data_IF_494618445341
#
_entry.id   IF_494618445341
#
_cell.length_a   1.000
_cell.length_b   1.000
_cell.length_c   1.000
_cell.angle_alpha   90.00
_cell.angle_beta   90.00
_cell.angle_gamma   90.00
#
_symmetry.space_group_name_H-M   'P 1'
#
loop_
_entity.id
_entity.type
_entity.pdbx_description
1 polymer ?
#
# COMPACT_ATOMS: atom_id res chain seq x y z
N UNK A 1 30.65 16.91 3.66
CA UNK A 1 29.86 17.06 5.24
C UNK A 1 28.07 18.06 4.86
N UNK A 2 27.25 17.36 5.27
CA UNK A 2 26.18 18.54 4.64
C UNK A 2 26.17 18.95 6.14
N UNK A 3 25.78 20.56 6.20
CA UNK A 3 25.67 21.06 7.85
C UNK A 3 24.92 19.93 8.69
N UNK A 4 25.43 20.03 9.73
CA UNK A 4 25.06 19.86 11.48
C UNK A 4 23.89 20.93 11.30
N UNK A 5 22.31 20.51 11.32
CA UNK A 5 21.53 21.52 10.99
C UNK A 5 21.91 22.28 12.59
N UNK A 6 22.33 23.10 13.57
CA UNK A 6 22.77 23.17 14.79
C UNK A 6 21.42 23.97 15.43
N UNK A 7 20.44 22.92 15.80
CA UNK A 7 19.03 23.26 16.40
C UNK A 7 19.18 24.54 17.47
N UNK A 8 18.72 25.32 17.30
CA UNK A 8 18.79 26.56 18.17
C UNK A 8 18.42 25.98 19.88
N UNK A 9 19.53 25.94 20.54
CA UNK A 9 19.37 25.95 22.25
C UNK A 9 17.32 25.86 22.58
N UNK A 10 16.59 27.07 21.97
CA UNK A 10 15.06 27.05 22.26
C UNK A 10 14.61 26.05 21.38
N UNK A 11 15.10 25.89 20.22
CA UNK A 11 14.04 24.60 19.54
C UNK A 11 14.29 23.47 20.31
N UNK A 12 15.31 22.91 20.69
CA UNK A 12 15.79 21.54 21.37
C UNK A 12 15.10 21.31 22.94
N UNK A 13 15.05 22.85 23.45
CA UNK A 13 13.89 22.98 24.91
C UNK A 13 12.65 22.75 24.32
N UNK A 14 12.32 23.64 23.21
CA UNK A 14 10.83 23.05 22.60
C UNK A 14 10.43 21.56 22.71
N UNK A 15 11.49 20.57 22.15
CA UNK A 15 10.75 19.67 21.75
C UNK A 15 11.15 18.64 22.60
N UNK A 16 11.81 19.08 23.56
CA UNK A 16 11.84 18.08 24.85
C UNK A 16 10.85 18.39 25.67
N UNK A 17 10.21 19.77 25.57
CA UNK A 17 9.05 19.89 26.75
C UNK A 17 7.76 18.91 25.93
N UNK A 18 7.98 19.32 24.62
CA UNK A 18 6.75 18.39 24.06
C UNK A 18 6.91 16.59 24.16
N UNK A 19 8.15 16.28 23.95
CA UNK A 19 8.60 14.93 24.24
C UNK A 19 8.31 14.65 25.25
N UNK A 20 8.58 15.30 26.88
CA UNK A 20 8.19 15.02 28.50
C UNK A 20 6.61 14.50 28.29
N UNK A 21 6.01 15.38 27.28
CA UNK A 21 4.69 15.77 27.64
C UNK A 21 3.49 14.55 26.81
N UNK A 22 4.12 14.02 25.57
CA UNK A 22 3.90 12.88 25.14
C UNK A 22 3.95 11.79 26.04
N UNK A 23 5.12 11.41 26.60
CA UNK A 23 5.70 10.42 27.63
C UNK A 23 4.81 10.39 28.72
N UNK A 24 4.25 11.55 29.17
CA UNK A 24 3.48 11.24 30.72
C UNK A 24 2.24 10.86 29.87
N UNK A 25 1.44 11.60 28.74
CA UNK A 25 0.30 10.66 28.25
C UNK A 25 0.43 9.40 27.52
N UNK A 26 1.35 8.89 27.18
CA UNK A 26 1.70 7.61 27.12
C UNK A 26 1.56 6.78 28.45
N UNK A 27 2.20 7.02 29.37
CA UNK A 27 2.20 6.50 30.80
C UNK A 27 0.99 6.46 31.13
N UNK A 28 0.21 7.12 30.99
CA UNK A 28 -1.22 7.56 31.52
C UNK A 28 -2.24 6.40 31.00
N UNK A 29 -2.35 6.28 29.02
CA UNK A 29 -2.56 5.50 28.65
C UNK A 29 -2.12 3.90 28.50
N UNK A 30 -1.21 3.58 29.20
CA UNK A 30 -0.64 2.26 29.51
C UNK A 30 -1.28 1.85 30.47
N UNK A 31 -0.90 2.59 31.74
CA UNK A 31 -1.59 2.20 32.75
C UNK A 31 -3.38 1.77 32.61
N UNK A 32 -4.37 2.70 31.86
CA UNK A 32 -5.68 2.52 31.73
C UNK A 32 -5.38 1.41 30.76
N UNK A 33 -5.01 0.86 29.61
CA UNK A 33 -4.71 -0.02 28.91
C UNK A 33 -4.47 -1.37 29.80
N UNK A 34 -3.68 -1.45 30.38
CA UNK A 34 -3.09 -2.66 30.91
C UNK A 34 -3.90 -3.24 32.48
N UNK A 35 -5.72 -2.77 32.42
CA UNK A 35 -6.50 -2.93 33.18
C UNK A 35 -7.60 -3.41 32.23
N UNK A 36 -6.97 -4.34 30.81
CA UNK A 36 -8.19 -5.26 30.09
C UNK A 36 -9.29 -4.88 29.73
N UNK A 37 -9.63 -3.41 29.78
CA UNK A 37 -11.13 -3.42 29.77
C UNK A 37 -11.04 -2.62 27.79
N UNK A 38 -10.36 -2.32 27.01
CA UNK A 38 -10.17 -2.28 25.58
C UNK A 38 -9.84 -3.22 24.92
N UNK A 39 -9.96 -3.26 23.80
CA UNK A 39 -9.38 -4.26 22.78
C UNK A 39 -7.83 -5.37 22.77
N UNK A 40 -7.14 -4.06 23.40
CA UNK A 40 -6.15 -4.18 23.15
C UNK A 40 -5.20 -4.10 24.73
N UNK A 41 -4.51 -4.62 25.78
CA UNK A 41 -3.76 -4.17 26.48
C UNK A 41 -2.74 -3.53 27.16
N UNK A 42 -2.34 -2.89 25.42
CA UNK A 42 -1.16 -2.31 25.12
C UNK A 42 -1.88 -0.79 24.28
N UNK A 43 -0.85 0.41 24.51
CA UNK A 43 -0.97 1.65 23.69
C UNK A 43 -0.92 0.80 21.87
N UNK A 44 -1.97 1.15 21.06
CA UNK A 44 -1.83 0.79 19.70
C UNK A 44 -1.39 1.92 19.08
N UNK A 45 -1.02 3.09 19.43
CA UNK A 45 -0.42 4.05 18.63
C UNK A 45 1.00 4.14 18.99
N UNK A 46 1.22 3.89 17.90
CA UNK A 46 3.27 3.49 17.91
C UNK A 46 3.61 5.17 18.22
N UNK A 47 4.75 5.57 19.06
CA UNK A 47 5.43 6.79 18.61
C UNK A 47 6.71 6.78 17.71
N UNK A 48 6.50 7.74 16.67
CA UNK A 48 7.59 7.79 16.02
C UNK A 48 8.38 9.37 16.09
N UNK A 49 9.77 9.42 15.83
CA UNK A 49 9.80 10.43 15.75
C UNK A 49 10.46 10.66 14.08
N UNK A 50 10.67 10.54 13.20
CA UNK A 50 10.35 10.68 11.95
C UNK A 50 9.43 9.38 10.77
N UNK A 51 10.04 9.99 9.27
CA UNK A 51 9.02 9.22 8.61
C UNK A 51 9.10 7.75 8.43
N UNK A 52 10.52 7.54 8.49
CA UNK A 52 10.98 6.39 8.01
C UNK A 52 10.52 5.37 9.69
N UNK A 53 10.56 5.95 10.92
CA UNK A 53 9.69 5.33 11.85
C UNK A 53 8.57 5.23 11.75
N UNK A 54 7.72 5.75 11.43
CA UNK A 54 6.47 6.05 10.96
C UNK A 54 6.28 4.97 10.22
N UNK A 55 6.23 4.51 8.75
CA UNK A 55 6.88 3.23 8.00
C UNK A 55 6.80 1.96 8.30
N UNK A 56 7.91 1.96 8.98
CA UNK A 56 8.11 0.88 9.77
C UNK A 56 6.77 0.57 10.88
N UNK A 57 6.49 1.52 11.77
CA UNK A 57 5.65 1.71 12.84
C UNK A 57 4.15 1.31 12.65
N UNK A 58 3.73 1.71 11.15
CA UNK A 58 2.61 1.70 10.89
C UNK A 58 2.62 -0.08 10.12
N UNK A 59 3.39 -0.20 9.19
CA UNK A 59 2.95 -1.64 8.54
C UNK A 59 3.50 -2.73 10.02
N UNK A 60 3.87 -2.39 11.53
CA UNK A 60 3.91 -3.04 12.60
C UNK A 60 2.84 -3.77 12.80
N UNK A 61 1.20 -2.69 12.46
CA UNK A 61 0.22 -3.77 12.73
C UNK A 61 -0.49 -4.47 12.14
N UNK A 62 0.31 -5.14 10.98
CA UNK A 62 0.05 -6.24 10.58
C UNK A 62 0.90 -7.38 10.39
N UNK A 63 2.40 -6.87 10.36
CA UNK A 63 3.61 -7.60 10.58
C UNK A 63 4.45 -6.97 11.65
N UNK A 64 3.80 -7.35 13.10
CA UNK A 64 4.82 -6.94 14.15
C UNK A 64 6.21 -7.31 14.32
N UNK A 65 6.83 -8.53 13.34
CA UNK A 65 8.20 -8.63 13.25
C UNK A 65 8.89 -7.86 12.25
N UNK A 66 8.17 -6.58 11.67
CA UNK A 66 9.29 -5.96 10.98
C UNK A 66 9.73 -4.24 12.12
N UNK A 67 8.77 -4.78 13.26
CA UNK A 67 9.27 -3.59 14.41
C UNK A 67 10.59 -3.93 14.71
N UNK A 68 11.85 -2.34 14.82
CA UNK A 68 12.88 -2.40 15.00
C UNK A 68 13.98 -3.74 14.29
N UNK A 69 13.18 -4.31 13.24
CA UNK A 69 14.55 -5.19 11.86
C UNK A 69 15.19 -4.58 11.35
N UNK A 70 15.35 -2.98 11.64
CA UNK A 70 16.17 -2.45 10.62
C UNK A 70 15.65 -1.29 9.26
N UNK A 71 14.66 -1.66 9.15
CA UNK A 71 13.45 -0.90 7.76
C UNK A 71 13.96 0.31 7.98
N UNK A 72 13.76 1.09 9.27
CA UNK A 72 13.63 2.66 9.37
C UNK A 72 14.63 2.88 8.94
N UNK A 73 16.28 2.20 9.12
CA UNK A 73 18.02 2.74 9.36
C UNK A 73 17.52 2.52 7.75
N UNK A 74 17.73 1.46 6.87
CA UNK A 74 17.69 1.06 5.92
C UNK A 74 17.23 1.78 4.35
N UNK A 75 16.17 2.36 5.32
CA UNK A 75 15.52 3.92 4.42
C UNK A 75 16.02 4.77 4.63
N UNK A 76 16.78 5.45 5.72
CA UNK A 76 17.99 6.33 5.32
C UNK A 76 19.05 6.34 4.66
N UNK A 77 19.55 4.85 4.45
CA UNK A 77 20.74 4.64 3.71
C UNK A 77 19.80 5.02 2.00
N UNK A 78 19.12 4.65 1.88
CA UNK A 78 18.49 4.55 0.18
C UNK A 78 18.09 5.91 0.26
N UNK A 79 17.71 7.03 1.29
CA UNK A 79 17.28 8.63 0.17
C UNK A 79 18.43 8.91 0.50
N UNK A 80 19.79 8.20 1.37
CA UNK A 80 21.23 9.39 0.56
C UNK A 80 21.76 8.53 -0.16
N UNK A 81 21.30 7.80 -1.13
CA UNK A 81 21.73 6.97 -2.59
C UNK A 81 20.88 8.17 -3.00
N UNK A 82 19.49 7.88 -3.33
CA UNK A 82 18.40 8.30 -4.32
C UNK A 82 17.54 9.81 -4.34
N UNK A 83 18.18 10.23 -2.62
CA UNK A 83 17.47 11.40 -2.65
C UNK A 83 16.07 11.37 -1.83
N UNK A 84 16.38 12.22 -0.72
CA UNK A 84 15.05 12.32 0.34
C UNK A 84 13.19 12.13 -0.71
N UNK A 85 12.65 11.20 -0.65
CA UNK A 85 11.34 11.08 -0.73
C UNK A 85 11.26 10.67 -2.49
N UNK A 86 12.44 10.40 -3.08
CA UNK A 86 12.49 9.67 -4.48
C UNK A 86 11.95 7.91 -3.95
N UNK A 87 10.97 8.23 -5.08
CA UNK A 87 10.13 6.87 -5.49
C UNK A 87 11.18 5.45 -5.56
N UNK A 88 12.30 5.63 -6.06
CA UNK A 88 12.98 4.82 -5.86
C UNK A 88 13.73 4.12 -4.74
N UNK A 89 13.67 4.55 -3.74
CA UNK A 89 13.82 4.19 -2.25
C UNK A 89 12.18 3.41 -1.84
N UNK A 90 11.14 3.21 -2.39
CA UNK A 90 9.92 2.57 -2.18
C UNK A 90 10.20 1.10 -2.90
N UNK A 91 10.51 1.42 -4.22
CA UNK A 91 11.02 0.01 -4.80
C UNK A 91 12.28 -0.46 -4.31
N UNK A 92 13.09 -0.03 -4.13
CA UNK A 92 14.41 -0.78 -3.60
C UNK A 92 14.10 -1.42 -1.87
N UNK A 93 13.43 -0.45 -1.26
CA UNK A 93 13.61 -1.09 -0.11
C UNK A 93 12.04 -2.77 -0.05
N UNK A 94 11.17 -2.27 -0.72
CA UNK A 94 10.14 -3.24 -1.01
C UNK A 94 10.48 -4.67 -1.49
N UNK A 95 11.71 -4.46 -2.32
CA UNK A 95 12.23 -5.57 -2.96
C UNK A 95 13.18 -6.25 -2.15
N UNK A 96 14.32 -5.51 -1.27
CA UNK A 96 14.95 -5.50 -0.35
C UNK A 96 13.87 -6.58 1.23
N UNK A 97 12.93 -6.20 1.46
CA UNK A 97 11.76 -6.82 2.21
C UNK A 97 11.22 -8.05 1.60
N UNK A 98 10.96 -8.19 0.55
CA UNK A 98 10.07 -9.35 -0.31
C UNK A 98 11.53 -10.26 -0.52
N UNK A 99 12.90 -9.67 -0.38
CA UNK A 99 13.76 -10.82 -0.61
C UNK A 99 14.08 -11.33 1.20
N UNK A 100 13.56 -10.59 1.85
CA UNK A 100 13.49 -11.73 3.23
C UNK A 100 14.90 -10.86 4.17
N UNK A 101 15.72 -9.67 3.54
CA UNK A 101 16.74 -9.28 3.86
C UNK A 101 16.95 -9.44 5.44
N UNK A 102 15.59 -8.93 5.82
CA UNK A 102 15.55 -7.81 7.44
C UNK A 102 14.88 -8.86 8.05
N UNK A 103 13.33 -9.87 7.89
CA UNK A 103 12.76 -10.46 8.64
C UNK A 103 12.39 -11.82 7.97
N UNK A 104 11.96 -12.83 8.71
CA UNK A 104 11.36 -14.08 7.81
C UNK A 104 9.88 -14.09 7.89
N UNK A 105 9.45 -13.76 6.57
CA UNK A 105 7.99 -14.28 6.65
C UNK A 105 7.25 -16.03 6.68
N UNK A 106 6.13 -16.25 6.81
CA UNK A 106 5.35 -17.37 6.67
C UNK A 106 5.55 -18.08 5.31
N UNK A 107 5.62 -17.05 4.63
CA UNK A 107 5.45 -17.49 3.44
C UNK A 107 6.27 -16.12 1.91
N UNK A 108 6.64 -16.47 0.84
CA UNK A 108 7.07 -15.90 -0.12
C UNK A 108 5.85 -14.60 -0.29
N UNK A 109 4.60 -14.95 -0.66
CA UNK A 109 3.87 -14.25 -1.08
C UNK A 109 3.54 -13.29 0.45
N UNK A 110 3.23 -13.26 1.26
CA UNK A 110 3.59 -12.62 2.51
C UNK A 110 4.42 -11.20 2.67
N UNK A 111 6.01 -12.33 2.77
CA UNK A 111 7.40 -11.19 2.16
C UNK A 111 7.09 -10.10 0.87
N UNK A 112 6.15 -10.45 -0.16
CA UNK A 112 6.05 -9.39 -0.81
C UNK A 112 5.19 -8.47 -0.83
N UNK A 113 3.55 -8.89 -0.15
CA UNK A 113 2.81 -7.75 0.78
C UNK A 113 3.34 -7.01 1.25
N UNK A 114 4.33 -7.26 2.23
CA UNK A 114 4.89 -6.48 3.13
C UNK A 114 5.62 -5.81 2.54
N UNK A 115 6.40 -6.42 1.69
CA UNK A 115 7.24 -5.43 1.22
C UNK A 115 6.68 -4.17 0.72
N UNK A 116 5.60 -4.94 -0.57
CA UNK A 116 4.54 -3.61 -0.81
C UNK A 116 3.98 -2.62 -0.10
N UNK A 117 3.72 -3.00 1.18
CA UNK A 117 2.97 -2.12 2.29
C UNK A 117 4.18 -0.94 2.66
N UNK A 118 5.66 -1.45 2.75
CA UNK A 118 6.25 -1.04 3.47
C UNK A 118 6.79 0.17 2.07
N UNK A 119 6.79 0.11 1.49
CA UNK A 119 7.13 1.00 0.12
C UNK A 119 6.08 1.55 -0.34
N UNK A 120 4.75 1.38 -0.08
CA UNK A 120 3.75 2.26 -0.41
C UNK A 120 3.16 3.46 0.77
N UNK A 121 3.91 2.94 2.37
CA UNK A 121 4.09 3.87 3.17
C UNK A 121 4.70 4.62 3.21
N UNK A 122 6.09 4.02 2.47
CA UNK A 122 6.91 5.37 2.19
C UNK A 122 6.68 6.21 1.46
N UNK A 123 5.89 5.67 -0.12
CA UNK A 123 4.75 6.81 -0.87
C UNK A 123 4.64 7.81 -0.47
N UNK A 124 3.65 7.33 0.84
CA UNK A 124 2.29 7.92 1.27
C UNK A 124 3.18 8.85 2.11
N UNK A 125 4.65 9.04 2.61
CA UNK A 125 5.21 9.33 4.18
C UNK A 125 4.52 8.85 5.60
N UNK A 126 3.82 7.62 5.41
CA UNK A 126 3.24 7.08 6.31
C UNK A 126 2.01 7.53 7.12
N UNK A 127 1.27 8.18 6.28
CA UNK A 127 0.43 9.03 6.80
C UNK A 127 -1.02 8.95 6.59
N UNK A 128 -1.12 8.18 5.80
CA UNK A 128 -2.89 7.69 5.34
C UNK A 128 -2.33 6.08 5.31
N UNK A 129 -3.96 5.56 5.14
CA UNK A 129 -4.47 4.36 5.98
C UNK A 129 -4.42 3.44 4.63
N UNK A 130 -4.28 4.01 3.41
CA UNK A 130 -3.80 2.83 2.15
C UNK A 130 -3.02 1.68 2.14
N UNK A 131 -1.70 2.07 2.94
CA UNK A 131 -0.83 1.24 2.66
C UNK A 131 -1.69 -0.06 3.64
N UNK A 132 -1.95 0.04 4.75
CA UNK A 132 -3.20 -1.36 5.52
C UNK A 132 -4.13 -1.48 4.86
N UNK A 133 -5.24 -0.61 4.14
CA UNK A 133 -6.48 -0.89 4.43
C UNK A 133 -6.73 -0.83 2.87
N UNK A 134 -6.12 -0.25 2.50
CA UNK A 134 -6.46 -0.04 0.32
C UNK A 134 -6.09 -1.29 -0.25
N UNK A 135 -4.62 -1.63 -0.09
CA UNK A 135 -3.94 -2.41 -0.23
C UNK A 135 -4.11 -3.76 -0.19
N UNK A 136 -5.34 -4.59 -0.27
CA UNK A 136 -5.82 -5.99 0.54
C UNK A 136 -4.98 -6.99 0.54
N UNK A 137 -4.52 -7.45 -0.51
CA UNK A 137 -3.61 -8.78 -0.89
C UNK A 137 -3.32 -8.77 -2.93
N UNK A 138 -1.90 -9.91 -2.62
CA UNK A 138 -1.74 -10.42 -3.83
C UNK A 138 -2.64 -11.57 -4.08
N UNK A 139 -3.66 -11.52 -5.29
CA UNK A 139 -4.12 -13.07 -5.28
C UNK A 139 -3.09 -13.25 -6.82
N UNK A 140 -2.43 -14.92 -6.30
CA UNK A 140 -2.42 -15.70 -7.76
C UNK A 140 -3.05 -16.08 -8.43
N UNK A 141 -3.20 -15.71 -9.64
CA UNK A 141 -3.98 -16.24 -10.68
C UNK A 141 -3.19 -16.88 -11.91
N UNK A 142 -4.01 -17.50 -12.39
CA UNK A 142 -3.49 -18.46 -13.69
C UNK A 142 -3.42 -18.06 -15.10
N UNK A 143 -3.02 -18.06 -15.86
CA UNK A 143 -3.00 -17.33 -17.75
C UNK A 143 -3.54 -18.62 -17.80
N UNK A 144 -3.92 -18.05 -19.43
CA UNK A 144 -4.40 -19.25 -20.40
C UNK A 144 -3.23 -19.99 -20.74
N UNK A 145 -2.29 -19.72 -20.46
CA UNK A 145 -0.68 -20.98 -20.66
C UNK A 145 -0.90 -21.76 -19.46
N UNK A 146 -0.99 -21.47 -18.63
CA UNK A 146 -1.16 -21.65 -17.22
C UNK A 146 0.21 -21.35 -16.45
N UNK A 147 0.97 -19.94 -16.44
CA UNK A 147 1.53 -19.42 -15.66
C UNK A 147 0.93 -18.55 -14.80
N UNK A 148 1.36 -18.35 -13.62
CA UNK A 148 1.04 -17.39 -12.41
C UNK A 148 1.22 -16.07 -13.12
N UNK A 149 0.10 -15.29 -12.63
CA UNK A 149 0.64 -13.94 -12.68
C UNK A 149 -0.18 -12.88 -11.84
N UNK A 150 -0.11 -11.97 -10.73
CA UNK A 150 -0.39 -10.96 -10.05
C UNK A 150 -1.93 -10.42 -10.37
N UNK A 151 -2.91 -10.78 -9.43
CA UNK A 151 -4.23 -10.47 -9.37
C UNK A 151 -4.17 -9.34 -7.83
N UNK A 152 -4.27 -7.91 -8.29
CA UNK A 152 -3.92 -6.90 -7.12
C UNK A 152 -5.38 -6.55 -6.66
N UNK A 153 -5.43 -7.05 -5.09
CA UNK A 153 -6.81 -6.77 -4.64
C UNK A 153 -6.66 -5.46 -4.12
N UNK A 154 -7.29 -4.45 -4.80
CA UNK A 154 -7.48 -3.13 -3.88
C UNK A 154 -8.64 -2.49 -3.26
N UNK A 155 -8.62 -1.99 -2.03
CA UNK A 155 -10.07 -1.51 -1.76
C UNK A 155 -10.27 -0.04 -2.12
N UNK A 156 -11.56 0.55 -1.58
CA UNK A 156 -12.01 1.68 -1.55
C UNK A 156 -11.16 2.87 -1.01
N UNK A 157 -10.62 2.52 0.44
CA UNK A 157 -9.42 3.47 1.05
C UNK A 157 -8.21 3.93 0.32
N UNK A 158 -8.00 2.91 -0.47
CA UNK A 158 -6.56 3.33 -1.31
C UNK A 158 -6.78 4.44 -1.88
N UNK A 159 -8.25 5.52 -2.52
CA UNK A 159 -8.24 6.60 -2.88
C UNK A 159 -7.09 8.03 -1.90
N UNK A 160 -7.49 7.35 -0.57
CA UNK A 160 -6.57 8.43 0.41
C UNK A 160 -5.16 8.56 -0.17
N UNK A 161 -4.19 7.68 -0.97
CA UNK A 161 -3.16 7.57 -1.17
C UNK A 161 -3.13 8.82 -2.23
N UNK A 162 -3.77 9.10 -3.10
CA UNK A 162 -4.05 10.03 -4.33
C UNK A 162 -3.44 9.34 -5.09
N UNK A 163 -3.84 9.92 -6.51
CA UNK A 163 -3.41 9.41 -8.07
C UNK A 163 -1.80 9.29 -8.21
N UNK A 164 -0.97 9.86 -7.40
CA UNK A 164 0.40 9.84 -7.42
C UNK A 164 0.70 8.39 -6.36
N UNK A 165 0.76 8.60 -5.53
CA UNK A 165 1.40 7.28 -5.14
C UNK A 165 0.45 6.03 -4.90
N UNK A 166 -0.51 5.80 -5.95
CA UNK A 166 -1.65 4.87 -6.27
C UNK A 166 -0.96 4.60 -7.47
N UNK A 167 -0.55 5.40 -7.99
CA UNK A 167 0.35 4.72 -9.63
C UNK A 167 2.00 4.18 -9.92
N UNK A 168 2.30 4.85 -8.53
CA UNK A 168 3.55 4.73 -7.93
C UNK A 168 3.53 3.34 -7.47
N UNK A 169 2.44 2.47 -6.64
CA UNK A 169 2.53 1.55 -5.99
C UNK A 169 2.00 0.57 -7.43
N UNK A 170 1.21 0.58 -8.10
CA UNK A 170 1.25 -0.25 -9.49
C UNK A 170 2.77 -0.23 -10.22
N UNK A 171 3.03 0.34 -10.42
CA UNK A 171 4.72 0.48 -10.79
C UNK A 171 5.50 -0.92 -9.63
N UNK A 172 5.33 -0.64 -8.43
CA UNK A 172 6.41 -1.38 -7.95
C UNK A 172 6.20 -2.21 -7.77
N UNK A 173 4.40 -2.84 -7.43
CA UNK A 173 4.08 -3.98 -7.71
C UNK A 173 3.86 -5.16 -8.96
N UNK A 174 4.70 -4.37 -10.19
CA UNK A 174 4.91 -4.68 -11.35
C UNK A 174 6.38 -5.24 -11.47
N UNK A 175 7.35 -4.43 -11.00
CA UNK A 175 8.51 -4.69 -10.51
C UNK A 175 8.97 -5.90 -9.25
N UNK A 176 8.27 -5.51 -8.56
CA UNK A 176 7.99 -7.16 -7.48
C UNK A 176 7.76 -8.22 -8.26
N UNK A 177 6.74 -8.16 -8.98
CA UNK A 177 6.39 -9.45 -10.00
C UNK A 177 7.35 -10.15 -11.05
N UNK A 178 8.08 -8.73 -11.31
CA UNK A 178 8.85 -9.07 -12.61
C UNK A 178 10.41 -9.57 -11.68
N UNK A 179 10.90 -9.41 -10.72
CA UNK A 179 12.05 -9.99 -9.84
C UNK A 179 11.67 -10.99 -9.09
N UNK A 180 10.04 -11.15 -8.91
CA UNK A 180 10.19 -13.09 -8.40
C UNK A 180 9.18 -13.91 -9.50
N UNK A 181 9.37 -13.54 -10.45
CA UNK A 181 8.86 -14.33 -11.90
C UNK A 181 7.76 -14.48 -12.19
N UNK A 182 7.14 -13.75 -11.92
CA UNK A 182 5.48 -14.40 -12.09
C UNK A 182 5.23 -13.38 -13.58
N UNK A 183 4.17 -13.97 -14.29
CA UNK A 183 3.74 -13.74 -15.73
C UNK A 183 3.22 -11.83 -15.94
N UNK A 184 3.56 -11.82 -16.92
CA UNK A 184 2.66 -10.31 -17.48
C UNK A 184 0.52 -11.24 -17.42
N UNK A 185 -0.07 -10.51 -16.81
CA UNK A 185 -1.67 -10.64 -16.96
C UNK A 185 -1.77 -10.85 -18.41
N UNK A 186 -2.80 -11.67 -18.46
CA UNK A 186 -3.06 -11.93 -19.84
C UNK A 186 -4.49 -11.60 -20.24
N UNK A 187 -5.26 -10.15 -20.26
CA UNK A 187 -6.47 -10.04 -20.48
C UNK A 187 -7.57 -9.98 -21.46
N UNK A 188 -8.45 -10.42 -21.38
CA UNK A 188 -9.33 -11.52 -22.34
C UNK A 188 -10.21 -9.67 -22.48
N UNK A 189 -10.75 -9.92 -23.79
CA UNK A 189 -11.52 -8.71 -24.29
C UNK A 189 -12.73 -8.53 -23.21
N UNK A 190 -13.73 -9.59 -22.74
CA UNK A 190 -14.58 -9.46 -21.68
C UNK A 190 -13.89 -8.77 -20.63
N UNK A 191 -12.89 -9.29 -19.78
CA UNK A 191 -12.26 -8.02 -19.15
C UNK A 191 -12.10 -7.09 -19.23
N UNK A 192 -10.98 -6.84 -20.63
CA UNK A 192 -11.01 -5.46 -20.74
C UNK A 192 -12.38 -4.18 -21.12
N UNK A 193 -13.45 -4.86 -21.46
CA UNK A 193 -14.82 -4.24 -21.45
C UNK A 193 -15.73 -3.97 -20.26
N UNK A 194 -15.22 -5.09 -19.58
CA UNK A 194 -15.33 -5.25 -17.88
C UNK A 194 -14.71 -3.83 -17.14
N UNK A 195 -13.53 -3.70 -17.49
CA UNK A 195 -12.87 -2.23 -17.02
C UNK A 195 -13.86 -0.57 -16.87
N UNK A 196 -13.83 -0.79 -18.91
CA UNK A 196 -14.72 0.53 -19.13
C UNK A 196 -16.32 0.21 -18.52
N UNK A 197 -16.96 -0.67 -18.60
CA UNK A 197 -18.01 -0.58 -17.95
C UNK A 197 -18.14 -0.20 -16.36
N UNK A 198 -17.31 -0.71 -15.53
CA UNK A 198 -17.02 -0.51 -14.15
C UNK A 198 -16.60 0.59 -14.20
N UNK A 199 -15.63 1.58 -14.35
CA UNK A 199 -15.24 3.03 -14.47
C UNK A 199 -16.40 3.55 -14.82
N UNK A 200 -17.31 3.11 -15.69
CA UNK A 200 -18.26 4.22 -15.94
C UNK A 200 -19.46 4.12 -15.22
N UNK A 201 -19.98 2.65 -14.56
CA UNK A 201 -20.72 2.56 -13.79
C UNK A 201 -20.69 3.42 -12.17
N UNK A 202 -19.68 3.03 -11.83
CA UNK A 202 -18.96 3.78 -10.68
C UNK A 202 -18.62 5.42 -10.43
N UNK A 203 -18.72 5.98 -11.84
CA UNK A 203 -18.60 7.61 -11.60
C UNK A 203 -19.97 7.95 -12.05
N UNK A 204 -21.07 6.92 -12.54
CA UNK A 204 -22.21 7.58 -12.97
C UNK A 204 -23.19 7.23 -11.75
N UNK A 205 -23.01 6.39 -11.23
CA UNK A 205 -23.89 5.78 -9.98
C UNK A 205 -23.45 5.59 -8.24
N UNK A 206 -22.00 5.69 -8.45
CA UNK A 206 -21.24 5.85 -6.78
C UNK A 206 -20.45 6.75 -6.47
N UNK A 207 -19.36 7.23 -7.24
CA UNK A 207 -18.82 8.48 -7.26
C UNK A 207 -18.12 8.90 -8.31
N UNK A 208 -18.15 10.47 -8.92
CA UNK A 208 -17.57 10.71 -9.69
C UNK A 208 -16.08 10.70 -10.03
N UNK A 209 -14.81 10.60 -10.56
CA UNK A 209 -13.66 10.01 -10.60
C UNK A 209 -13.57 11.44 -11.22
N UNK A 210 -11.91 11.61 -10.59
CA UNK A 210 -11.58 13.24 -10.67
C UNK A 210 -10.82 12.84 -12.11
N UNK A 211 -10.88 11.99 -12.82
CA UNK A 211 -10.50 11.95 -14.04
C UNK A 211 -11.07 10.49 -14.60
N UNK A 212 -12.15 10.80 -15.24
CA UNK A 212 -13.27 9.63 -16.17
C UNK A 212 -12.30 9.51 -17.42
N UNK A 213 -11.16 8.66 -17.68
CA UNK A 213 -10.87 8.31 -18.84
C UNK A 213 -11.32 8.00 -19.87
N UNK A 214 -11.56 8.56 -21.45
CA UNK A 214 -12.11 7.62 -22.64
C UNK A 214 -12.55 6.34 -22.28
N UNK A 215 -13.23 5.62 -23.31
CA UNK A 215 -13.41 4.24 -23.11
C UNK A 215 -11.43 3.21 -24.22
N UNK A 216 -11.17 4.41 -25.14
CA UNK A 216 -9.67 3.85 -25.70
C UNK A 216 -8.66 4.09 -24.71
N UNK A 217 -8.73 5.23 -23.52
CA UNK A 217 -7.89 5.04 -23.04
C UNK A 217 -7.65 3.84 -21.56
N UNK A 218 -9.11 3.48 -21.34
CA UNK A 218 -9.12 2.38 -20.72
C UNK A 218 -8.87 1.11 -21.22
N UNK A 219 -9.46 1.25 -22.53
CA UNK A 219 -8.75 0.13 -23.51
C UNK A 219 -7.18 0.02 -23.46
N UNK A 220 -6.86 0.84 -23.88
CA UNK A 220 -5.59 0.85 -23.70
C UNK A 220 -4.64 0.16 -22.47
N UNK A 221 -5.07 0.71 -21.33
CA UNK A 221 -4.73 1.09 -20.25
C UNK A 221 -5.06 -0.60 -19.64
N UNK A 222 -5.92 -1.31 -20.11
CA UNK A 222 -6.59 -2.44 -19.50
C UNK A 222 -5.46 -3.70 -20.36
N UNK A 223 -5.23 -3.18 -21.81
CA UNK A 223 -4.78 -4.43 -22.99
C UNK A 223 -2.74 -4.05 -22.44
N UNK A 224 -2.46 -3.29 -21.60
CA UNK A 224 -0.75 -3.32 -21.28
C UNK A 224 -0.81 -2.88 -20.24
N UNK A 225 -1.96 -3.31 -18.83
CA UNK A 225 -1.25 -3.22 -17.47
C UNK A 225 -0.56 -5.29 -17.31
N UNK A 226 0.69 -4.82 -16.43
CA UNK A 226 1.19 -6.27 -16.58
C UNK A 226 0.52 -6.82 -15.23
N UNK A 227 -0.26 -6.00 -14.13
CA UNK A 227 -1.09 -6.99 -13.36
C UNK A 227 -2.85 -6.47 -13.62
N UNK A 228 -3.37 -7.50 -12.95
CA UNK A 228 -5.23 -7.47 -12.87
C UNK A 228 -5.32 -6.73 -11.58
N UNK A 229 -5.65 -5.32 -12.13
CA UNK A 229 -6.54 -4.85 -10.41
C UNK A 229 -7.92 -5.47 -10.42
N UNK A 230 -8.10 -5.85 -9.19
CA UNK A 230 -8.90 -6.60 -8.66
C UNK A 230 -9.28 -6.05 -7.20
N UNK A 231 -10.51 -6.57 -6.60
CA UNK A 231 -11.42 -5.67 -5.72
C UNK A 231 -12.01 -6.76 -4.75
N UNK A 232 -11.98 -6.78 -3.78
CA UNK A 232 -13.71 -7.21 -3.40
C UNK A 232 -15.02 -6.37 -3.41
N UNK A 233 -16.28 -6.82 -3.69
CA UNK A 233 -17.31 -6.14 -3.81
C UNK A 233 -17.89 -5.11 -2.98
N UNK A 234 -17.06 -3.50 -2.99
CA UNK A 234 -17.31 -2.86 -2.49
C UNK A 234 -18.10 -1.69 -2.04
N UNK A 235 -19.07 -2.03 -3.43
CA UNK A 235 -20.72 -1.53 -3.52
C UNK A 235 -21.63 -2.27 -3.39
N UNK A 236 -22.60 -2.06 -3.37
CA UNK A 236 -24.41 -2.95 -3.29
C UNK A 236 -24.34 -3.29 -4.82
N UNK A 237 -24.23 -1.82 -5.73
CA UNK A 237 -24.67 -2.29 -7.10
C UNK A 237 -23.48 -2.80 -7.79
N UNK A 238 -24.10 -4.01 -8.68
CA UNK A 238 -23.39 -4.12 -9.92
C UNK A 238 -23.86 -3.62 -11.33
N UNK A 239 -22.34 -3.90 -11.44
CA UNK A 239 -21.48 -4.21 -13.28
C UNK A 239 -22.66 -4.10 -14.11
N UNK A 240 -22.87 -2.71 -14.98
CA UNK A 240 -24.35 -2.94 -15.99
C UNK A 240 -24.11 -4.07 -17.38
N UNK A 241 -22.98 -4.79 -17.43
CA UNK A 241 -22.86 -5.64 -18.33
C UNK A 241 -21.70 -6.02 -18.01
N UNK A 242 -21.04 -7.32 -18.41
CA UNK A 242 -19.47 -8.62 -18.43
C UNK A 242 -19.59 -8.63 -17.15
N UNK A 243 -20.85 -9.72 -16.78
CA UNK A 243 -21.25 -10.44 -15.42
C UNK A 243 -20.28 -11.79 -15.48
N UNK A 244 -20.18 -12.19 -14.62
CA UNK A 244 -19.78 -13.71 -14.18
C UNK A 244 -18.15 -14.09 -15.06
N UNK A 245 -18.17 -13.34 -15.39
CA UNK A 245 -16.24 -13.36 -15.29
C UNK A 245 -15.18 -14.22 -14.68
N UNK A 246 -14.93 -15.17 -15.84
CA UNK A 246 -14.13 -16.42 -15.01
C UNK A 246 -12.63 -16.30 -13.64
N UNK A 247 -12.44 -14.46 -14.06
CA UNK A 247 -11.16 -14.32 -12.86
C UNK A 247 -11.60 -13.15 -12.49
N UNK A 248 -12.88 -12.62 -12.49
CA UNK A 248 -13.19 -11.69 -11.85
C UNK A 248 -14.67 -12.31 -10.71
N UNK A 249 -14.48 -11.90 -9.57
CA UNK A 249 -14.98 -13.22 -8.29
C UNK A 249 -16.54 -12.53 -7.40
N UNK A 250 -16.81 -11.39 -8.78
CA UNK A 250 -17.88 -10.48 -8.19
C UNK A 250 -18.52 -10.02 -9.55
N UNK A 251 -19.94 -9.53 -9.66
CA UNK A 251 -20.92 -9.16 -10.00
C UNK A 251 -20.70 -7.03 -9.89
N UNK A 252 -20.56 -7.07 -8.10
CA UNK A 252 -20.70 -5.98 -7.70
C UNK A 252 -19.39 -4.63 -8.67
N UNK A 253 -19.72 -3.61 -8.28
CA UNK A 253 -18.73 -2.64 -8.84
C UNK A 253 -17.08 -2.89 -7.54
N UNK A 254 -16.69 -2.72 -7.96
CA UNK A 254 -15.19 -3.06 -7.09
C UNK A 254 -14.43 -1.56 -6.95
N UNK A 255 -14.69 -0.57 -5.95
CA UNK A 255 -14.20 0.41 -5.67
C UNK A 255 -12.49 0.78 -5.74
N UNK A 256 -11.92 -0.12 -5.37
CA UNK A 256 -10.50 0.25 -5.37
C UNK A 256 -10.11 -0.25 -6.98
N UNK A 257 -10.98 -1.04 -7.79
CA UNK A 257 -10.24 -1.14 -9.11
C UNK A 257 -10.84 0.32 -10.18
N UNK A 258 -11.62 1.04 -9.48
CA UNK A 258 -12.14 2.44 -10.22
C UNK A 258 -11.10 3.41 -10.10
N UNK A 259 -10.30 3.63 -8.50
CA UNK A 259 -9.95 4.49 -7.90
C UNK A 259 -8.23 4.10 -8.31
#
# INVERSE_FOLDING_TARGET
MPPTQECSLLIAAYFAEIDAKVEQAYDVAGRARAKGLDPEERVDIPLARNMAERVEGLISAVAPQINGSGISRRIGELEKEYGSLDWRVALAIAKEIAREKFCTFASQKEAMEIGIRVGFAYLTMGTVASPLEGFVEIRLRKRKDGREYFAINFAGPVRSAGGTAAAVAVLMIDYIRKEFGFAAYDPTDQEIRRYATELYDYHERVNNLQYLPSEEEIRFLAEHLPLQLDGDPSEELEVSNYKDLARVDTNCIRSGVCL
#
